data_IF_422010773399
#
_entry.id   IF_422010773399
#
_cell.length_a   1.000
_cell.length_b   1.000
_cell.length_c   1.000
_cell.angle_alpha   90.00
_cell.angle_beta   90.00
_cell.angle_gamma   90.00
#
_symmetry.space_group_name_H-M   'P 1'
#
loop_
_entity.id
_entity.type
_entity.pdbx_description
1 polymer ?
#
# COMPACT_ATOMS: atom_id res chain seq x y z
N UNK A 1 -28.32 -42.67 -21.89
CA UNK A 1 -29.09 -42.51 -22.70
C UNK A 1 -30.21 -42.50 -22.36
N UNK A 2 -31.11 -41.32 -22.22
CA UNK A 2 -32.19 -41.51 -23.01
C UNK A 2 -33.46 -41.63 -22.26
N UNK A 3 -34.79 -40.99 -22.09
CA UNK A 3 -35.20 -39.58 -22.06
C UNK A 3 -36.24 -39.75 -21.68
N UNK A 4 -37.68 -38.67 -20.97
CA UNK A 4 -38.98 -38.58 -21.10
C UNK A 4 -39.82 -39.31 -20.55
N UNK A 5 -40.38 -38.46 -19.25
CA UNK A 5 -41.79 -37.91 -19.31
C UNK A 5 -43.06 -37.36 -20.14
N UNK A 6 -43.70 -37.43 -20.25
CA UNK A 6 -44.77 -37.24 -19.93
C UNK A 6 -45.86 -37.63 -20.68
N UNK A 7 -47.50 -37.63 -19.76
CA UNK A 7 -48.50 -37.07 -20.18
C UNK A 7 -49.60 -36.80 -18.81
N UNK A 8 -50.52 -35.85 -19.31
CA UNK A 8 -51.90 -35.24 -18.29
C UNK A 8 -52.64 -35.73 -18.34
N UNK A 9 -53.62 -35.76 -16.80
CA UNK A 9 -55.12 -35.76 -17.33
C UNK A 9 -55.68 -34.46 -16.14
N UNK A 10 -56.74 -34.12 -16.81
CA UNK A 10 -57.60 -32.71 -16.69
C UNK A 10 -58.81 -33.21 -15.13
N UNK A 11 -58.64 -32.81 -14.56
CA UNK A 11 -60.75 -32.32 -13.70
C UNK A 11 -60.81 -30.60 -13.29
N UNK A 12 -61.77 -30.21 -13.95
CA UNK A 12 -62.80 -28.79 -13.57
C UNK A 12 -63.61 -28.51 -12.79
N UNK A 13 -63.57 -28.38 -11.46
CA UNK A 13 -65.42 -27.35 -11.50
C UNK A 13 -65.08 -26.13 -11.18
N UNK A 14 -66.11 -25.10 -11.31
CA UNK A 14 -66.32 -23.57 -11.14
C UNK A 14 -67.37 -23.44 -10.28
N UNK A 15 -67.51 -22.24 -9.71
CA UNK A 15 -68.34 -21.15 -9.78
C UNK A 15 -68.33 -20.17 -8.47
N UNK A 16 -68.21 -18.90 -8.55
CA UNK A 16 -68.83 -17.67 -9.51
C UNK A 16 -69.01 -16.76 -8.23
N UNK A 17 -68.31 -15.39 -8.57
CA UNK A 17 -69.14 -14.39 -7.83
C UNK A 17 -70.26 -14.09 -8.22
N UNK A 18 -70.72 -12.70 -7.75
CA UNK A 18 -70.58 -11.21 -8.52
C UNK A 18 -70.73 -10.02 -7.32
N UNK A 19 -69.76 -9.11 -7.28
CA UNK A 19 -69.92 -7.63 -7.55
C UNK A 19 -71.08 -6.74 -7.14
N UNK A 20 -70.90 -5.25 -6.63
CA UNK A 20 -70.31 -4.47 -7.13
C UNK A 20 -70.74 -3.55 -6.16
N UNK A 21 -70.18 -1.86 -6.23
CA UNK A 21 -70.72 -0.54 -6.35
C UNK A 21 -70.64 0.29 -5.33
N UNK A 22 -70.38 1.46 -5.57
CA UNK A 22 -70.45 3.16 -4.78
C UNK A 22 -71.67 3.22 -3.82
N UNK A 23 -71.58 4.95 -3.28
CA UNK A 23 -70.96 6.19 -3.24
C UNK A 23 -71.26 6.71 -2.53
N UNK A 24 -70.84 7.36 -1.41
CA UNK A 24 -70.09 9.31 -2.01
C UNK A 24 -71.04 10.10 -0.40
N UNK A 25 -69.80 11.19 -0.37
CA UNK A 25 -70.32 12.60 -0.09
C UNK A 25 -70.67 12.52 1.24
N UNK A 26 -70.42 13.64 2.27
CA UNK A 26 -69.93 14.44 2.32
C UNK A 26 -69.85 15.38 3.69
N UNK A 27 -68.70 16.65 4.09
CA UNK A 27 -69.09 17.21 5.08
C UNK A 27 -67.56 17.61 6.05
N UNK A 28 -66.89 18.17 5.65
CA UNK A 28 -67.32 19.95 5.68
C UNK A 28 -66.94 20.29 7.49
N UNK A 29 -65.70 20.62 7.84
CA UNK A 29 -65.64 21.95 8.98
C UNK A 29 -64.55 22.63 8.63
N UNK A 30 -63.87 23.72 8.83
CA UNK A 30 -62.65 24.36 8.49
C UNK A 30 -62.70 24.93 9.95
N UNK A 31 -61.21 25.28 10.17
CA UNK A 31 -60.94 26.50 10.72
C UNK A 31 -61.67 27.76 11.28
N UNK A 32 -61.57 28.64 12.19
CA UNK A 32 -60.70 29.89 11.89
C UNK A 32 -59.71 30.25 13.22
N UNK A 33 -59.03 31.12 13.07
CA UNK A 33 -58.24 31.92 13.25
C UNK A 33 -58.00 32.97 14.28
N UNK A 34 -56.92 33.26 14.33
CA UNK A 34 -56.24 34.83 15.39
C UNK A 34 -55.94 34.73 16.70
N UNK A 35 -54.87 35.33 17.45
CA UNK A 35 -54.27 36.61 17.61
C UNK A 35 -52.55 36.46 17.66
N UNK A 36 -52.43 37.53 17.41
CA UNK A 36 -50.58 37.89 16.81
C UNK A 36 -50.51 38.93 18.17
N UNK A 37 -48.99 39.22 18.49
CA UNK A 37 -48.75 40.50 19.55
C UNK A 37 -48.17 40.30 20.79
N UNK A 38 -47.36 40.75 21.07
CA UNK A 38 -46.52 41.91 20.41
C UNK A 38 -44.79 41.92 21.00
N UNK A 39 -43.60 42.25 19.96
CA UNK A 39 -42.28 42.38 20.88
C UNK A 39 -42.41 43.81 21.94
N UNK A 40 -41.32 43.95 22.30
CA UNK A 40 -40.39 44.93 22.69
C UNK A 40 -38.55 45.03 22.28
N UNK A 41 -37.82 45.73 21.83
CA UNK A 41 -37.93 46.95 21.51
C UNK A 41 -36.17 47.31 20.82
N UNK A 42 -36.22 47.77 19.86
CA UNK A 42 -34.61 49.15 19.67
C UNK A 42 -33.54 48.81 20.48
N UNK A 43 -32.70 49.22 19.45
CA UNK A 43 -31.23 49.86 19.44
C UNK A 43 -30.30 49.00 18.46
N UNK A 44 -29.81 49.56 17.30
CA UNK A 44 -29.90 50.57 16.87
C UNK A 44 -28.49 51.17 16.44
N UNK A 45 -27.53 50.81 15.73
CA UNK A 45 -27.00 51.80 14.86
C UNK A 45 -26.20 51.02 13.58
N UNK A 46 -26.46 51.51 12.17
CA UNK A 46 -26.21 51.36 10.89
C UNK A 46 -24.73 51.86 10.67
N UNK A 47 -23.83 51.16 9.90
CA UNK A 47 -23.45 52.32 8.57
C UNK A 47 -22.85 50.70 7.52
N UNK A 48 -23.04 51.10 6.08
CA UNK A 48 -23.15 51.47 5.07
C UNK A 48 -21.94 50.80 4.06
N UNK A 49 -22.57 50.54 2.98
CA UNK A 49 -21.55 50.69 1.74
C UNK A 49 -20.53 49.66 1.87
N UNK A 50 -20.10 48.37 1.03
CA UNK A 50 -18.89 48.44 0.32
C UNK A 50 -18.82 47.02 -0.54
N UNK A 51 -19.99 46.90 -1.73
CA UNK A 51 -19.49 46.03 -2.88
C UNK A 51 -17.96 46.14 -3.61
N UNK A 52 -17.87 45.34 -3.28
CA UNK A 52 -15.95 45.34 -3.71
C UNK A 52 -15.59 43.63 -4.80
N UNK A 53 -15.84 44.20 -6.09
CA UNK A 53 -15.18 42.83 -7.08
C UNK A 53 -13.91 42.84 -6.95
N UNK A 54 -13.58 41.51 -6.91
CA UNK A 54 -11.62 41.49 -6.69
C UNK A 54 -11.78 39.89 -7.87
N UNK A 55 -11.10 40.81 -8.85
CA UNK A 55 -10.36 39.76 -9.87
C UNK A 55 -9.06 39.88 -9.64
N UNK A 56 -8.73 38.19 -9.78
CA UNK A 56 -7.31 37.82 -10.23
C UNK A 56 -6.16 38.70 -9.27
N UNK A 57 -5.66 38.00 -9.05
CA UNK A 57 -4.49 37.79 -9.10
C UNK A 57 -3.53 37.06 -7.73
N UNK A 58 -2.95 35.88 -8.02
CA UNK A 58 -1.94 35.40 -7.21
C UNK A 58 -0.38 34.72 -8.06
N UNK A 59 0.34 35.18 -7.52
CA UNK A 59 1.26 34.91 -8.27
C UNK A 59 2.98 34.41 -7.29
N UNK A 60 3.40 33.26 -7.63
CA UNK A 60 4.71 32.60 -6.92
C UNK A 60 4.88 33.08 -5.26
N UNK A 61 5.52 32.04 -4.86
CA UNK A 61 6.89 31.72 -4.15
C UNK A 61 7.33 30.54 -4.15
N UNK A 62 8.58 30.04 -5.23
CA UNK A 62 9.42 29.20 -5.23
C UNK A 62 10.69 29.36 -4.88
N UNK A 63 11.20 28.68 -3.61
CA UNK A 63 12.00 28.34 -3.60
C UNK A 63 13.11 27.12 -3.45
N UNK A 64 14.19 26.74 -4.46
CA UNK A 64 15.27 26.08 -4.63
C UNK A 64 16.41 26.70 -3.84
N UNK A 65 17.06 25.74 -2.98
CA UNK A 65 18.30 26.28 -2.94
C UNK A 65 19.56 25.44 -3.23
N UNK A 66 20.26 26.36 -3.95
CA UNK A 66 21.50 25.76 -4.42
C UNK A 66 22.46 26.38 -3.87
N UNK A 67 23.70 25.69 -3.20
CA UNK A 67 24.95 26.15 -2.75
C UNK A 67 25.72 24.94 -3.55
N UNK A 68 26.44 26.02 -4.58
CA UNK A 68 28.41 26.67 -3.89
C UNK A 68 29.61 25.70 -4.85
N UNK A 69 29.33 25.95 -6.45
CA UNK A 69 31.00 25.94 -6.18
C UNK A 69 31.65 27.24 -6.08
N UNK A 70 32.70 27.33 -5.60
CA UNK A 70 33.72 28.59 -5.99
C UNK A 70 34.52 27.67 -6.69
N UNK A 71 34.95 28.62 -7.68
CA UNK A 71 36.22 28.66 -8.25
C UNK A 71 37.46 29.68 -7.85
N UNK A 72 39.14 28.67 -8.69
CA UNK A 72 40.28 30.26 -8.85
C UNK A 72 40.23 29.49 -10.04
N UNK A 73 40.64 30.78 -10.66
CA UNK A 73 41.60 31.08 -11.45
C UNK A 73 42.72 31.20 -11.32
N UNK A 74 44.27 30.79 -11.92
CA UNK A 74 44.97 31.48 -11.92
C UNK A 74 45.74 30.84 -13.24
N UNK A 75 46.64 31.81 -13.44
CA UNK A 75 47.28 31.88 -15.33
C UNK A 75 48.41 31.27 -15.59
N UNK A 76 48.92 31.04 -16.74
CA UNK A 76 50.46 30.49 -17.21
C UNK A 76 51.46 30.77 -16.55
N UNK A 77 52.32 29.44 -16.77
CA UNK A 77 53.62 29.88 -17.10
C UNK A 77 54.53 28.29 -17.48
N UNK A 78 54.98 28.10 -18.40
CA UNK A 78 55.32 26.86 -19.06
C UNK A 78 57.31 26.14 -18.45
N UNK A 79 57.36 25.61 -18.91
CA UNK A 79 58.50 25.02 -18.28
C UNK A 79 59.04 23.25 -18.74
N UNK A 80 60.37 23.00 -19.68
CA UNK A 80 60.47 21.94 -20.34
C UNK A 80 61.20 21.26 -19.08
N UNK A 81 61.58 19.97 -20.15
CA UNK A 81 62.48 18.75 -20.16
C UNK A 81 62.80 17.73 -18.79
N UNK A 82 63.16 16.69 -18.95
CA UNK A 82 62.69 15.50 -20.07
C UNK A 82 63.14 13.86 -18.38
N UNK A 83 63.02 13.09 -19.55
CA UNK A 83 64.05 11.33 -19.45
C UNK A 83 63.42 10.91 -18.48
N UNK A 84 63.09 9.59 -18.87
CA UNK A 84 63.67 8.33 -18.28
C UNK A 84 64.66 8.09 -18.33
N UNK A 85 65.37 7.07 -17.47
CA UNK A 85 65.88 5.92 -18.17
C UNK A 85 65.60 4.30 -17.83
N UNK A 86 65.85 3.32 -18.69
CA UNK A 86 65.32 1.89 -18.46
C UNK A 86 66.94 1.73 -18.80
N UNK A 87 66.88 -0.28 -18.30
CA UNK A 87 67.83 -0.75 -18.42
C UNK A 87 69.29 -0.27 -17.60
N UNK A 88 69.89 -1.68 -16.67
CA UNK A 88 70.10 -2.54 -17.14
C UNK A 88 70.50 -3.68 -15.99
N UNK A 89 70.95 -4.57 -16.17
CA UNK A 89 70.97 -6.22 -15.26
C UNK A 89 71.58 -6.50 -13.81
N UNK A 90 71.76 -7.83 -13.05
CA UNK A 90 72.59 -7.96 -12.75
C UNK A 90 71.98 -9.34 -12.44
N UNK A 91 72.97 -10.57 -12.77
CA UNK A 91 72.83 -12.13 -12.36
C UNK A 91 72.72 -12.67 -10.98
N UNK A 92 72.15 -13.66 -10.84
CA UNK A 92 72.61 -14.84 -9.66
C UNK A 92 73.40 -14.83 -8.79
N UNK A 93 73.69 -14.65 -7.74
CA UNK A 93 74.46 -15.49 -6.96
C UNK A 93 73.83 -15.93 -5.75
N UNK A 94 73.48 -17.19 -5.42
CA UNK A 94 73.20 -18.04 -3.75
C UNK A 94 74.00 -17.57 -2.73
N UNK A 95 73.66 -17.06 -1.62
CA UNK A 95 73.91 -17.69 -0.33
C UNK A 95 72.76 -17.95 0.46
N UNK A 96 72.52 -19.27 1.05
CA UNK A 96 71.79 -19.51 2.17
C UNK A 96 72.68 -19.18 3.41
N UNK A 97 71.95 -18.46 4.07
CA UNK A 97 71.90 -19.03 5.88
C UNK A 97 70.59 -18.77 6.60
N UNK A 98 69.77 -19.62 7.23
CA UNK A 98 69.49 -19.34 8.60
C UNK A 98 68.09 -19.02 8.88
N UNK A 99 67.33 -19.78 9.61
CA UNK A 99 65.62 -19.93 9.81
C UNK A 99 65.47 -18.43 10.85
N UNK A 100 64.16 -17.97 10.16
CA UNK A 100 64.34 -16.49 10.90
C UNK A 100 62.95 -17.10 11.72
N UNK A 101 62.94 -16.65 13.26
CA UNK A 101 62.43 -17.22 13.93
C UNK A 101 60.60 -16.22 13.75
N UNK A 102 59.41 -17.04 13.63
CA UNK A 102 58.38 -17.15 13.62
C UNK A 102 57.88 -15.43 14.60
N UNK A 103 57.52 -14.59 14.54
CA UNK A 103 57.08 -13.43 14.56
C UNK A 103 55.64 -14.09 14.85
N UNK A 104 54.81 -13.77 15.93
CA UNK A 104 53.39 -14.11 16.20
C UNK A 104 52.45 -13.15 14.96
N UNK A 105 52.09 -13.97 14.28
CA UNK A 105 50.85 -13.56 13.83
C UNK A 105 49.74 -13.41 15.11
N UNK A 106 49.53 -11.67 14.65
CA UNK A 106 48.96 -11.34 15.38
C UNK A 106 47.58 -11.32 14.29
N UNK A 107 46.78 -11.89 14.85
CA UNK A 107 45.45 -12.43 14.28
C UNK A 107 44.78 -11.01 14.77
N UNK A 108 44.41 -10.24 13.88
CA UNK A 108 43.53 -8.80 13.59
C UNK A 108 42.57 -9.58 13.54
N UNK A 109 41.37 -9.41 15.25
CA UNK A 109 40.77 -9.94 14.96
C UNK A 109 39.54 -9.11 13.91
N UNK A 110 39.35 -9.56 12.48
CA UNK A 110 38.12 -8.90 11.73
C UNK A 110 37.15 -9.70 12.98
N UNK A 111 36.20 -8.40 13.21
CA UNK A 111 35.22 -8.37 13.88
C UNK A 111 34.15 -9.85 13.14
N UNK A 112 33.75 -10.98 14.13
CA UNK A 112 33.14 -11.88 13.53
C UNK A 112 32.04 -11.88 12.78
N UNK A 113 31.93 -12.15 11.51
CA UNK A 113 30.60 -12.07 10.95
C UNK A 113 29.63 -13.14 11.96
N UNK A 114 28.68 -12.58 13.23
CA UNK A 114 28.40 -13.56 13.47
C UNK A 114 26.59 -13.53 12.02
N UNK A 115 26.32 -14.23 12.11
CA UNK A 115 25.55 -14.70 11.06
C UNK A 115 24.70 -14.46 11.58
N UNK A 116 23.43 -13.04 12.11
CA UNK A 116 22.34 -12.93 12.74
C UNK A 116 21.42 -13.03 11.98
N UNK A 117 20.59 -14.40 12.57
CA UNK A 117 19.59 -15.14 11.37
C UNK A 117 18.03 -13.71 11.50
N UNK A 118 17.57 -13.08 10.60
CA UNK A 118 16.26 -12.24 11.36
C UNK A 118 15.39 -12.56 10.72
N UNK A 119 14.38 -12.83 11.42
CA UNK A 119 12.91 -13.05 10.60
C UNK A 119 12.34 -11.67 10.21
N UNK A 120 11.40 -11.99 9.19
CA UNK A 120 10.69 -10.62 8.69
C UNK A 120 9.29 -10.95 8.95
N UNK A 121 8.30 -10.38 9.67
CA UNK A 121 7.03 -10.38 9.67
C UNK A 121 6.42 -9.23 9.20
N UNK A 122 5.33 -9.84 8.86
CA UNK A 122 4.38 -8.80 8.29
C UNK A 122 2.84 -9.00 8.49
N UNK A 123 2.12 -8.47 8.32
CA UNK A 123 0.19 -8.92 8.35
C UNK A 123 -0.13 -8.96 6.92
N UNK A 124 -1.48 -9.85 6.87
CA UNK A 124 -1.81 -10.30 5.43
C UNK A 124 -2.31 -8.89 4.67
N UNK A 125 -2.07 -7.98 5.59
CA UNK A 125 -2.68 -6.62 4.19
C UNK A 125 -1.49 -6.00 3.41
N UNK A 126 -0.28 -6.83 3.50
CA UNK A 126 0.62 -6.99 2.66
C UNK A 126 0.22 -7.35 1.02
N UNK A 127 -0.73 -8.10 1.29
CA UNK A 127 -1.01 -8.60 0.10
C UNK A 127 -0.06 -9.15 -0.79
N UNK A 128 0.98 -9.85 -0.34
CA UNK A 128 2.16 -10.81 -1.10
C UNK A 128 1.60 -12.08 -1.58
N UNK A 129 2.03 -12.56 -2.76
CA UNK A 129 1.68 -13.50 -3.21
C UNK A 129 2.95 -15.03 -2.23
N UNK A 130 1.48 -16.06 -2.31
CA UNK A 130 2.43 -17.10 -1.02
C UNK A 130 3.67 -17.80 -1.69
N UNK A 131 3.84 -17.63 -2.96
CA UNK A 131 5.01 -18.46 -3.67
C UNK A 131 6.26 -17.49 -3.01
N UNK A 132 5.82 -16.28 -3.31
CA UNK A 132 7.06 -14.87 -2.83
C UNK A 132 7.56 -14.95 -1.33
N UNK A 133 6.05 -15.31 -0.68
CA UNK A 133 6.37 -15.18 0.97
C UNK A 133 7.39 -16.19 1.48
N UNK A 134 6.93 -17.39 0.65
CA UNK A 134 7.42 -18.70 1.02
C UNK A 134 8.96 -18.92 0.29
N UNK A 135 9.54 -18.13 -1.10
CA UNK A 135 10.81 -18.14 -1.10
C UNK A 135 11.74 -16.90 -0.13
N UNK A 136 11.08 -16.25 0.37
CA UNK A 136 11.57 -15.00 0.88
C UNK A 136 11.78 -15.28 2.25
N UNK A 137 10.84 -16.35 3.21
CA UNK A 137 11.25 -16.72 4.53
C UNK A 137 10.27 -15.49 5.08
N UNK A 138 9.13 -14.55 4.43
CA UNK A 138 8.27 -13.74 5.51
C UNK A 138 7.58 -14.72 6.18
N UNK A 139 7.19 -14.33 7.35
CA UNK A 139 6.37 -14.38 8.15
C UNK A 139 4.88 -14.11 8.16
N UNK A 140 3.70 -14.29 8.17
CA UNK A 140 2.24 -13.76 7.88
C UNK A 140 1.30 -13.83 8.75
N UNK A 141 1.23 -12.99 9.75
CA UNK A 141 -0.03 -12.77 11.17
C UNK A 141 -1.39 -12.31 10.66
N UNK A 142 -2.35 -13.20 9.65
CA UNK A 142 -3.41 -13.24 9.30
C UNK A 142 -4.29 -12.26 10.18
N UNK A 143 -4.99 -11.47 9.65
CA UNK A 143 -6.07 -10.63 9.97
C UNK A 143 -7.46 -11.15 9.65
N UNK A 144 -8.79 -11.12 10.56
CA UNK A 144 -9.94 -11.72 10.34
C UNK A 144 -10.81 -10.89 9.82
N UNK A 145 -11.29 -11.57 8.86
CA UNK A 145 -12.60 -10.85 7.89
C UNK A 145 -13.53 -11.55 8.58
N UNK A 146 -14.56 -10.74 9.03
CA UNK A 146 -16.07 -11.25 10.06
C UNK A 146 -17.05 -10.80 8.39
N UNK A 147 -17.43 -12.14 7.70
CA UNK A 147 -18.48 -11.98 6.85
C UNK A 147 -19.15 -13.11 6.63
N UNK A 148 -20.40 -12.72 6.34
CA UNK A 148 -21.71 -13.54 6.21
C UNK A 148 -21.87 -14.23 7.62
N UNK A 149 -21.68 -13.88 8.35
CA UNK A 149 -21.82 -14.38 9.97
C UNK A 149 -20.28 -15.26 10.68
N UNK A 150 -19.30 -15.50 9.48
CA UNK A 150 -18.83 -16.46 9.55
C UNK A 150 -17.03 -15.15 9.79
N UNK A 151 -16.20 -15.65 10.71
CA UNK A 151 -14.47 -15.28 11.26
C UNK A 151 -13.88 -16.17 10.65
N UNK A 152 -13.21 -15.37 9.28
CA UNK A 152 -12.39 -15.96 8.60
C UNK A 152 -10.96 -15.34 8.47
N UNK A 153 -9.57 -16.39 8.34
CA UNK A 153 -8.12 -15.48 8.26
C UNK A 153 -8.27 -15.73 6.98
N UNK A 154 -7.77 -14.00 6.80
CA UNK A 154 -6.92 -13.20 5.41
C UNK A 154 -5.89 -14.29 5.13
N UNK A 155 -6.31 -14.56 3.57
CA UNK A 155 -5.32 -15.81 3.03
C UNK A 155 -4.72 -16.77 3.90
N UNK A 156 -5.49 -17.56 4.59
CA UNK A 156 -5.67 -18.74 5.23
C UNK A 156 -7.29 -19.12 4.72
N UNK A 157 -8.16 -19.16 5.73
CA UNK A 157 -9.42 -19.12 5.12
C UNK A 157 -10.16 -19.05 3.95
N UNK A 158 -9.93 -17.71 3.34
CA UNK A 158 -10.44 -17.07 2.25
C UNK A 158 -9.51 -17.02 1.85
N UNK A 159 -9.77 -16.46 0.25
CA UNK A 159 -9.01 -15.60 -0.80
C UNK A 159 -9.70 -14.72 -1.79
N UNK A 160 -8.86 -14.10 -2.05
CA UNK A 160 -9.21 -12.68 -2.91
C UNK A 160 -10.40 -13.24 -3.87
N UNK A 161 -10.32 -14.74 -4.39
CA UNK A 161 -11.25 -15.01 -5.83
C UNK A 161 -12.20 -15.84 -5.00
N UNK A 162 -12.58 -15.79 -3.94
CA UNK A 162 -14.04 -16.19 -3.09
C UNK A 162 -14.16 -15.04 -3.07
N UNK A 163 -13.46 -14.43 -2.24
CA UNK A 163 -14.03 -13.29 -1.34
C UNK A 163 -14.93 -12.05 -2.23
N UNK A 164 -14.26 -11.99 -3.37
CA UNK A 164 -15.00 -11.13 -4.56
C UNK A 164 -15.95 -11.26 -5.40
N UNK A 165 -15.77 -12.75 -5.62
CA UNK A 165 -17.03 -13.78 -6.04
C UNK A 165 -18.83 -13.48 -5.05
N UNK A 166 -18.00 -13.27 -4.13
CA UNK A 166 -19.56 -13.64 -3.32
C UNK A 166 -19.70 -12.60 -2.41
N UNK A 167 -18.58 -11.27 -2.89
CA UNK A 167 -19.30 -9.98 -1.97
C UNK A 167 -20.15 -9.33 -3.21
N UNK A 168 -20.63 -9.59 -4.03
CA UNK A 168 -22.13 -8.58 -4.64
C UNK A 168 -23.28 -9.43 -4.36
N UNK A 169 -23.25 -10.22 -3.72
CA UNK A 169 -24.57 -11.18 -3.52
C UNK A 169 -24.71 -10.73 -1.54
N UNK A 170 -23.59 -10.28 -0.90
CA UNK A 170 -23.44 -10.02 0.55
C UNK A 170 -24.30 -9.95 1.28
N UNK A 171 -25.19 -10.07 1.95
CA UNK A 171 -26.26 -9.63 2.36
C UNK A 171 -25.96 -8.53 3.83
N UNK A 172 -24.69 -8.74 3.82
CA UNK A 172 -24.06 -8.05 5.00
C UNK A 172 -22.51 -7.47 4.51
N UNK A 173 -22.63 -6.02 5.06
CA UNK A 173 -21.16 -5.62 4.54
C UNK A 173 -20.13 -6.11 5.56
N UNK A 174 -18.97 -6.51 4.84
CA UNK A 174 -17.90 -7.70 5.50
C UNK A 174 -16.98 -6.29 6.31
N UNK A 175 -16.85 -7.20 7.31
CA UNK A 175 -15.85 -6.03 8.32
C UNK A 175 -14.50 -7.07 9.02
N UNK A 176 -13.91 -6.11 9.34
CA UNK A 176 -12.16 -6.87 9.65
C UNK A 176 -11.94 -6.46 11.42
N UNK A 177 -11.15 -7.49 11.67
CA UNK A 177 -10.47 -7.54 13.14
C UNK A 177 -8.85 -7.68 12.86
N UNK A 178 -8.27 -7.05 14.13
CA UNK A 178 -7.07 -6.42 13.81
C UNK A 178 -6.19 -8.47 14.38
N UNK A 179 -5.28 -8.77 14.28
CA UNK A 179 -4.79 -9.76 15.70
C UNK A 179 -4.53 -9.76 16.39
N UNK A 180 -4.71 -10.69 17.45
CA UNK A 180 -4.38 -10.66 19.22
C UNK A 180 -3.31 -10.31 19.10
N UNK A 181 -2.64 -9.25 20.38
CA UNK A 181 -1.55 -9.32 20.93
C UNK A 181 -1.09 -10.80 21.26
N UNK A 182 -1.94 -12.07 21.98
CA UNK A 182 -1.37 -13.01 21.90
C UNK A 182 -0.46 -13.83 20.63
N UNK A 183 -1.64 -13.81 19.60
CA UNK A 183 -1.02 -14.29 17.95
C UNK A 183 0.29 -13.38 17.71
N UNK A 184 0.22 -12.30 18.23
CA UNK A 184 1.56 -11.80 17.97
C UNK A 184 3.16 -12.57 18.96
N UNK A 185 2.30 -12.37 19.90
CA UNK A 185 3.27 -13.19 20.71
C UNK A 185 3.79 -14.60 20.49
N UNK A 186 3.06 -15.46 20.76
CA UNK A 186 2.88 -16.53 19.82
C UNK A 186 4.23 -16.48 18.69
N UNK A 187 3.62 -16.29 17.60
CA UNK A 187 4.59 -15.78 16.64
C UNK A 187 6.23 -15.41 16.59
N UNK A 188 5.94 -15.10 17.31
CA UNK A 188 6.73 -14.17 18.01
C UNK A 188 8.32 -15.34 18.77
N UNK A 189 7.80 -15.47 19.37
CA UNK A 189 7.90 -16.99 20.35
C UNK A 189 8.45 -17.46 19.59
N UNK A 190 7.71 -18.09 18.97
CA UNK A 190 7.77 -19.14 17.70
C UNK A 190 9.16 -19.02 16.81
N UNK A 191 9.82 -17.60 16.51
CA UNK A 191 10.78 -17.28 15.45
C UNK A 191 11.53 -17.74 15.78
N UNK A 192 11.74 -16.54 17.82
CA UNK A 192 13.25 -16.33 18.26
C UNK A 192 13.95 -17.64 18.92
N UNK A 193 13.29 -18.93 18.35
CA UNK A 193 13.74 -19.95 18.70
C UNK A 193 14.64 -20.22 17.84
N UNK A 194 15.00 -19.87 16.50
CA UNK A 194 15.41 -20.13 15.48
C UNK A 194 16.25 -18.54 14.72
N UNK A 195 15.96 -17.53 15.35
CA UNK A 195 16.29 -16.42 14.61
C UNK A 195 16.72 -15.49 15.98
N UNK A 196 17.42 -14.74 15.50
CA UNK A 196 18.43 -13.73 16.33
C UNK A 196 17.59 -12.55 17.11
N UNK A 197 17.04 -11.82 16.01
CA UNK A 197 16.09 -10.88 15.88
C UNK A 197 14.89 -10.68 15.35
N UNK A 198 13.69 -10.09 15.46
CA UNK A 198 12.51 -10.07 14.54
C UNK A 198 12.85 -8.57 13.83
N UNK A 199 12.31 -8.25 12.64
CA UNK A 199 11.95 -7.55 12.02
C UNK A 199 10.64 -7.08 11.75
N UNK A 200 9.20 -6.42 12.23
CA UNK A 200 7.56 -7.16 12.07
C UNK A 200 7.46 -5.42 11.59
N UNK A 201 7.51 -5.56 10.34
CA UNK A 201 6.10 -4.65 9.66
C UNK A 201 4.94 -4.43 9.17
N UNK A 202 4.21 -3.62 9.77
CA UNK A 202 2.81 -3.81 10.10
C UNK A 202 1.80 -2.77 9.08
N UNK A 203 0.61 -2.76 8.77
CA UNK A 203 -0.23 -2.01 8.39
C UNK A 203 -0.43 -0.49 9.27
N UNK A 204 -0.70 0.85 8.62
CA UNK A 204 -0.61 2.05 9.18
C UNK A 204 -1.24 1.91 9.99
N UNK A 205 -0.74 2.36 11.70
CA UNK A 205 -1.65 2.51 12.83
C UNK A 205 -2.58 3.20 12.53
N UNK A 206 -2.78 4.11 12.04
CA UNK A 206 -3.91 5.07 11.44
C UNK A 206 -5.36 4.64 10.77
N UNK A 207 -4.49 2.73 10.11
CA UNK A 207 -5.66 2.45 9.06
C UNK A 207 -6.30 1.05 10.40
N UNK A 208 -5.53 0.54 11.09
CA UNK A 208 -5.78 -0.85 11.59
C UNK A 208 -4.96 -0.30 13.16
N UNK A 209 -5.29 -1.33 14.39
CA UNK A 209 -5.06 -2.05 15.48
C UNK A 209 -3.63 -2.84 15.10
N UNK A 210 -3.41 -3.02 13.99
CA UNK A 210 -2.85 -4.19 14.41
C UNK A 210 -1.37 -3.87 14.46
N UNK A 211 -0.46 -2.43 14.13
CA UNK A 211 0.76 -2.14 14.61
C UNK A 211 0.68 -2.10 16.47
N UNK A 212 -0.36 -1.56 16.96
CA UNK A 212 -0.51 -1.50 18.42
C UNK A 212 -0.19 -2.99 18.91
N UNK A 213 -1.30 -3.99 18.97
CA UNK A 213 -1.18 -5.35 18.85
C UNK A 213 0.03 -6.03 18.74
N UNK A 214 1.06 -5.64 17.65
CA UNK A 214 2.39 -6.19 17.71
C UNK A 214 3.30 -5.74 18.62
N UNK A 215 3.33 -4.64 19.05
CA UNK A 215 4.23 -3.81 19.73
C UNK A 215 3.57 -4.53 21.03
N UNK A 216 2.51 -4.89 21.16
CA UNK A 216 2.33 -5.49 23.10
C UNK A 216 2.75 -7.35 22.66
N UNK A 217 2.29 -7.61 21.82
CA UNK A 217 2.80 -8.91 21.65
C UNK A 217 4.89 -9.06 21.80
N UNK A 218 5.19 -7.46 21.05
CA UNK A 218 6.86 -7.88 21.57
C UNK A 218 6.95 -7.67 22.79
N UNK A 219 6.10 -6.72 23.81
CA UNK A 219 6.12 -6.79 25.14
C UNK A 219 6.14 -7.84 26.19
N UNK A 220 5.14 -8.57 25.28
CA UNK A 220 4.75 -10.32 26.11
C UNK A 220 6.10 -11.28 25.49
N UNK A 221 6.51 -10.98 24.91
CA UNK A 221 7.92 -11.65 24.58
C UNK A 221 9.32 -11.13 25.04
N UNK A 222 10.15 -10.87 23.85
CA UNK A 222 11.14 -10.47 23.98
C UNK A 222 11.17 -9.02 23.21
N UNK A 223 10.97 -7.54 23.93
CA UNK A 223 10.79 -6.49 23.67
C UNK A 223 12.43 -5.66 22.80
N UNK A 224 13.37 -6.66 23.22
CA UNK A 224 14.88 -6.28 22.81
C UNK A 224 15.11 -6.86 21.45
N UNK A 225 14.22 -8.18 21.11
CA UNK A 225 14.87 -8.79 19.97
C UNK A 225 13.52 -8.76 19.06
N UNK A 226 12.73 -8.08 19.29
CA UNK A 226 11.53 -7.43 18.26
C UNK A 226 11.79 -6.49 17.70
N UNK A 227 11.79 -6.02 17.11
CA UNK A 227 11.29 -4.33 15.81
C UNK A 227 10.62 -4.53 15.06
N UNK A 228 9.29 -3.63 16.35
CA UNK A 228 8.08 -3.17 15.12
C UNK A 228 7.94 -1.94 14.49
N UNK A 229 7.69 -2.47 13.17
CA UNK A 229 7.50 -0.74 12.54
C UNK A 229 6.17 -0.62 12.31
N UNK A 230 5.86 0.98 12.47
CA UNK A 230 4.64 1.55 11.42
C UNK A 230 5.12 1.47 10.20
N UNK A 231 4.64 1.01 9.37
CA UNK A 231 4.45 1.28 7.87
C UNK A 231 4.48 2.52 7.50
N UNK A 232 2.94 2.84 7.79
CA UNK A 232 2.50 4.09 7.49
C UNK A 232 1.84 3.74 5.91
N UNK A 233 2.00 2.31 5.54
CA UNK A 233 1.36 1.77 4.19
C UNK A 233 0.58 0.77 4.37
N UNK A 234 -0.16 0.14 3.06
CA UNK A 234 -1.31 -0.91 3.27
C UNK A 234 -1.20 -1.63 1.78
N UNK A 235 -1.09 -2.71 1.64
CA UNK A 235 -1.01 -3.76 0.38
C UNK A 235 -0.16 -3.69 -0.09
N UNK A 236 0.30 -3.16 -1.09
CA UNK A 236 1.23 -3.19 -2.66
C UNK A 236 1.99 -2.40 -2.11
N UNK A 237 2.20 -1.70 -1.33
CA UNK A 237 3.22 -0.78 -1.03
C UNK A 237 3.88 -0.76 0.34
N UNK A 238 3.24 -1.33 1.44
CA UNK A 238 3.52 -2.74 2.63
C UNK A 238 4.27 -3.42 2.04
N UNK A 239 3.56 -4.48 0.82
CA UNK A 239 4.34 -5.53 0.51
C UNK A 239 5.74 -5.19 0.19
N UNK A 240 5.67 -3.90 -0.94
CA UNK A 240 7.27 -3.39 -1.37
C UNK A 240 8.19 -3.45 0.09
N UNK A 241 7.78 -2.67 0.71
CA UNK A 241 8.36 -2.60 1.98
C UNK A 241 9.42 -3.57 2.19
N UNK A 242 7.98 -4.86 2.66
CA UNK A 242 9.00 -5.99 3.62
C UNK A 242 9.48 -7.19 2.78
N UNK A 243 9.49 -6.60 1.43
CA UNK A 243 10.48 -7.32 0.05
C UNK A 243 11.42 -6.72 0.40
N UNK A 244 11.59 -5.56 0.27
CA UNK A 244 13.06 -4.67 1.12
C UNK A 244 13.44 -5.08 1.82
N UNK A 245 12.96 -5.47 3.07
CA UNK A 245 13.25 -5.56 4.36
C UNK A 245 14.08 -7.45 4.34
N UNK A 246 13.41 -8.30 3.71
CA UNK A 246 13.29 -9.31 3.48
C UNK A 246 15.25 -9.83 2.66
N UNK A 247 15.34 -8.40 1.34
CA UNK A 247 16.38 -8.81 0.95
C UNK A 247 17.38 -8.05 1.77
N UNK A 248 17.20 -6.96 2.48
CA UNK A 248 18.41 -6.86 3.40
C UNK A 248 18.63 -7.44 4.48
N UNK A 249 18.13 -7.97 5.11
CA UNK A 249 18.09 -8.96 6.22
C UNK A 249 18.28 -10.11 5.42
N UNK A 250 18.57 -10.46 3.80
CA UNK A 250 19.06 -11.85 3.58
C UNK A 250 20.32 -11.58 2.93
N UNK A 251 20.94 -10.59 3.17
CA UNK A 251 22.26 -10.12 2.85
C UNK A 251 22.99 -9.41 4.49
N UNK A 252 22.58 -10.12 5.47
CA UNK A 252 23.44 -10.51 6.38
C UNK A 252 23.44 -9.34 6.95
N UNK A 253 22.75 -8.27 7.03
CA UNK A 253 22.73 -7.22 8.01
C UNK A 253 22.10 -7.23 9.23
N UNK A 254 22.43 -6.01 10.29
CA UNK A 254 21.65 -6.29 11.45
C UNK A 254 20.47 -5.82 11.96
N UNK A 255 19.97 -6.20 12.74
CA UNK A 255 18.16 -5.62 12.76
C UNK A 255 18.53 -4.48 12.75
N UNK A 256 19.07 -3.99 13.59
CA UNK A 256 18.95 -2.16 13.75
C UNK A 256 19.45 -1.34 12.27
N UNK A 257 20.32 -2.10 11.32
CA UNK A 257 20.24 -1.83 9.53
C UNK A 257 19.48 -1.88 8.88
N UNK A 258 18.31 -2.71 9.05
CA UNK A 258 17.23 -3.62 8.99
C UNK A 258 16.15 -2.16 8.91
N UNK A 259 16.03 -2.18 10.33
CA UNK A 259 15.20 -0.81 10.50
C UNK A 259 15.50 0.00 10.53
N UNK A 260 16.49 0.99 10.37
CA UNK A 260 16.93 1.98 10.13
C UNK A 260 16.86 2.05 8.35
N UNK A 261 17.15 1.00 7.69
CA UNK A 261 17.35 1.65 6.18
C UNK A 261 15.38 1.76 5.94
N UNK A 262 14.88 0.43 6.43
CA UNK A 262 13.14 0.41 5.83
C UNK A 262 12.26 1.84 6.39
N UNK A 263 12.78 2.33 7.53
CA UNK A 263 12.07 3.35 7.87
C UNK A 263 12.49 4.44 6.77
N UNK A 264 14.11 4.53 6.40
CA UNK A 264 14.32 5.71 5.17
C UNK A 264 13.49 5.24 4.26
N UNK A 265 13.52 3.96 3.39
CA UNK A 265 12.68 3.41 2.74
C UNK A 265 11.38 3.94 2.54
N UNK A 266 10.49 4.00 3.65
CA UNK A 266 8.91 4.01 4.13
C UNK A 266 8.75 5.60 3.37
N UNK A 267 9.46 6.59 3.40
CA UNK A 267 9.42 8.16 2.71
C UNK A 267 9.23 8.10 1.14
N UNK A 268 9.67 6.93 0.69
CA UNK A 268 9.95 6.86 -0.57
C UNK A 268 8.69 6.29 -1.31
N UNK A 269 8.62 5.20 -0.37
CA UNK A 269 7.22 4.23 -0.91
C UNK A 269 6.25 4.89 -1.46
N UNK A 270 5.53 5.04 -2.81
CA UNK A 270 4.24 5.77 -3.21
C UNK A 270 3.26 4.73 -3.05
N UNK A 271 2.31 4.79 -2.77
CA UNK A 271 1.13 4.17 -3.57
C UNK A 271 0.29 5.01 -3.79
N UNK A 272 -0.46 4.47 -5.43
CA UNK A 272 -1.37 5.48 -6.17
C UNK A 272 -2.67 4.41 -6.79
N UNK A 273 -3.65 4.74 -6.53
CA UNK A 273 -4.99 4.09 -6.62
C UNK A 273 -6.02 4.96 -7.17
N UNK A 274 -7.25 4.07 -7.53
CA UNK A 274 -8.46 4.23 -8.30
C UNK A 274 -9.40 3.77 -7.55
N UNK A 275 -10.36 3.98 -6.96
CA UNK A 275 -11.55 3.00 -6.45
C UNK A 275 -12.73 3.57 -7.74
N UNK A 276 -13.36 2.11 -7.31
CA UNK A 276 -15.00 2.58 -8.36
C UNK A 276 -15.98 3.15 -7.59
N UNK A 277 -15.53 3.41 -6.49
CA UNK A 277 -16.68 3.87 -5.16
C UNK A 277 -15.82 4.56 -4.24
N UNK A 278 -16.30 5.33 -3.23
CA UNK A 278 -15.95 5.65 -1.89
C UNK A 278 -16.20 5.19 -1.18
N UNK A 279 -17.34 4.68 -1.36
CA UNK A 279 -18.66 3.68 -0.48
C UNK A 279 -17.77 2.72 0.48
N UNK A 280 -17.27 1.82 0.11
CA UNK A 280 -16.55 0.87 0.95
C UNK A 280 -15.85 1.45 1.64
N UNK A 281 -14.92 2.60 1.80
CA UNK A 281 -13.87 3.30 2.21
C UNK A 281 -14.65 4.19 3.83
N UNK A 282 -15.29 4.54 2.98
CA UNK A 282 -16.97 5.16 4.11
C UNK A 282 -17.35 4.32 5.03
N UNK A 283 -17.91 3.18 4.73
CA UNK A 283 -18.44 2.11 5.39
C UNK A 283 -17.40 1.37 6.17
N UNK A 284 -16.54 0.94 5.91
CA UNK A 284 -14.99 0.20 6.72
C UNK A 284 -14.95 1.61 7.58
N UNK A 285 -14.52 2.98 7.29
CA UNK A 285 -14.41 3.99 8.20
C UNK A 285 -12.57 4.31 7.81
N UNK A 286 -12.51 3.70 7.01
CA UNK A 286 -10.92 3.63 6.45
C UNK A 286 -10.54 4.94 5.14
N UNK A 287 -11.57 5.88 5.08
CA UNK A 287 -11.29 6.65 4.03
C UNK A 287 -10.67 7.71 4.67
N UNK A 288 -10.13 7.77 5.54
CA UNK A 288 -9.20 9.07 5.74
C UNK A 288 -9.68 10.65 5.22
N UNK A 289 -8.54 10.97 4.80
CA UNK A 289 -9.22 12.76 4.73
C UNK A 289 -9.58 12.50 3.17
N UNK A 290 -10.00 11.46 2.50
CA UNK A 290 -10.49 10.94 1.10
C UNK A 290 -12.42 11.67 1.65
N UNK A 291 -12.82 11.98 3.16
CA UNK A 291 -13.83 11.91 3.18
C UNK A 291 -14.56 12.96 2.56
N UNK A 292 -13.39 14.12 2.42
CA UNK A 292 -13.47 15.54 1.92
C UNK A 292 -14.16 15.90 0.54
N UNK A 293 -14.33 14.41 -0.44
CA UNK A 293 -14.76 14.25 -1.94
C UNK A 293 -16.14 13.54 -1.27
N UNK A 294 -16.36 13.39 -0.35
CA UNK A 294 -18.02 12.96 0.36
C UNK A 294 -19.35 14.32 -0.01
N UNK A 295 -20.24 14.25 -0.75
CA UNK A 295 -21.14 15.19 -1.24
C UNK A 295 -20.96 15.75 -2.21
N UNK A 296 -19.36 15.79 -3.04
CA UNK A 296 -19.62 16.85 -4.14
C UNK A 296 -20.62 16.19 -5.37
N UNK A 297 -21.11 17.49 -5.81
CA UNK A 297 -22.54 17.05 -6.63
C UNK A 297 -21.70 16.33 -8.19
N UNK A 298 -20.20 16.57 -8.49
CA UNK A 298 -19.93 15.80 -9.32
C UNK A 298 -19.53 14.28 -9.60
N UNK A 299 -19.89 13.47 -10.29
CA UNK A 299 -19.26 12.25 -10.42
C UNK A 299 -17.70 12.14 -10.71
N UNK A 300 -17.34 12.53 -10.10
CA UNK A 300 -15.49 12.54 -10.16
C UNK A 300 -14.82 10.96 -9.60
N UNK A 301 -13.85 10.76 -10.32
CA UNK A 301 -13.49 8.99 -10.03
C UNK A 301 -12.23 9.59 -9.27
N UNK A 302 -11.56 9.82 -8.14
CA UNK A 302 -10.72 10.39 -7.59
C UNK A 302 -9.21 9.25 -8.08
N UNK A 303 -7.92 10.17 -7.97
CA UNK A 303 -7.15 9.45 -7.54
C UNK A 303 -6.47 9.59 -6.82
N UNK A 304 -6.26 8.93 -5.53
CA UNK A 304 -5.86 8.38 -4.39
C UNK A 304 -4.76 8.52 -4.14
N UNK A 305 -3.78 8.58 -3.02
CA UNK A 305 -2.77 8.19 -2.15
C UNK A 305 -2.79 7.37 -0.79
N UNK A 306 -1.65 6.69 -0.51
CA UNK A 306 -1.57 6.87 1.03
C UNK A 306 -0.57 8.00 1.51
N UNK A 307 -0.82 8.79 2.71
CA UNK A 307 0.09 10.07 2.80
C UNK A 307 -0.07 10.13 4.15
N UNK A 308 0.95 10.20 5.35
CA UNK A 308 1.11 9.94 6.63
C UNK A 308 0.21 9.03 7.10
N UNK A 309 0.41 7.72 6.40
CA UNK A 309 -0.71 6.66 7.02
C UNK A 309 -2.16 6.73 6.90
N UNK A 310 -2.63 7.50 5.88
CA UNK A 310 -4.20 7.68 5.56
C UNK A 310 -4.51 7.80 4.15
N UNK A 311 -5.50 7.31 3.96
CA UNK A 311 -6.30 7.78 2.40
C UNK A 311 -6.88 8.98 2.16
N UNK A 312 -5.51 9.66 1.20
CA UNK A 312 -5.81 10.95 0.80
C UNK A 312 -5.91 10.65 -0.36
N UNK A 313 -6.85 12.01 -1.22
CA UNK A 313 -6.79 12.47 -2.54
C UNK A 313 -6.07 13.25 -3.03
N UNK A 314 -5.30 12.78 -4.08
CA UNK A 314 -4.84 13.32 -4.99
C UNK A 314 -4.76 14.14 -6.20
N UNK A 315 -5.75 14.20 -6.64
CA UNK A 315 -6.29 14.49 -7.89
C UNK A 315 -7.80 14.00 -8.14
N UNK A 316 -8.35 15.00 -8.66
CA UNK A 316 -10.09 14.64 -8.99
C UNK A 316 -10.00 14.25 -10.57
N UNK A 317 -10.29 13.56 -11.28
CA UNK A 317 -10.85 13.33 -12.61
C UNK A 317 -12.09 12.98 -12.87
N UNK A 318 -12.64 12.75 -14.56
CA UNK A 318 -13.86 12.72 -14.29
C UNK A 318 -14.15 11.32 -14.98
N UNK A 319 -13.81 10.39 -15.29
CA UNK A 319 -13.60 9.22 -15.39
C UNK A 319 -12.60 7.90 -15.16
N UNK A 320 -12.87 6.90 -15.45
CA UNK A 320 -11.96 6.01 -14.73
C UNK A 320 -11.27 5.71 -15.17
N UNK A 321 -10.80 5.68 -16.76
CA UNK A 321 -9.49 5.45 -17.39
C UNK A 321 -8.60 6.75 -17.45
N UNK A 322 -9.29 7.60 -16.81
CA UNK A 322 -8.33 8.93 -17.06
C UNK A 322 -7.84 9.30 -15.75
N UNK A 323 -8.30 8.17 -14.90
CA UNK A 323 -7.92 7.73 -12.96
C UNK A 323 -6.61 6.94 -13.33
N UNK A 324 -7.05 6.14 -14.21
CA UNK A 324 -5.50 4.85 -14.32
C UNK A 324 -4.66 5.69 -15.12
N UNK A 325 -5.05 6.07 -16.08
CA UNK A 325 -3.65 7.17 -16.80
C UNK A 325 -3.07 7.92 -16.02
N UNK A 326 -3.57 8.55 -15.07
CA UNK A 326 -2.91 9.50 -13.88
C UNK A 326 -2.13 8.73 -13.13
N UNK A 327 -2.53 7.34 -12.81
CA UNK A 327 -1.46 6.64 -11.56
C UNK A 327 -0.22 6.26 -12.47
N UNK A 328 -0.55 5.42 -13.93
CA UNK A 328 0.81 5.53 -14.45
C UNK A 328 1.82 6.60 -15.07
N UNK A 329 1.34 8.13 -15.31
CA UNK A 329 2.23 8.95 -14.95
C UNK A 329 2.54 9.37 -14.24
N UNK A 330 1.80 9.44 -12.64
CA UNK A 330 2.37 10.11 -11.62
C UNK A 330 4.20 8.48 -11.10
N UNK A 331 3.30 7.64 -11.23
CA UNK A 331 4.50 5.93 -11.23
C UNK A 331 5.57 6.77 -12.11
N UNK A 332 5.53 6.61 -13.60
CA UNK A 332 6.32 6.87 -14.16
C UNK A 332 7.56 8.13 -13.87
N UNK A 333 6.92 9.35 -12.89
CA UNK A 333 7.11 10.71 -12.76
C UNK A 333 8.21 10.48 -11.35
N UNK A 334 8.24 9.31 -11.06
CA UNK A 334 8.97 8.49 -10.22
C UNK A 334 10.30 7.81 -10.51
N UNK A 335 10.70 7.44 -11.30
CA UNK A 335 11.36 6.97 -12.64
C UNK A 335 12.75 8.28 -12.33
N UNK A 336 13.44 7.76 -11.78
CA UNK A 336 14.84 8.77 -11.96
C UNK A 336 16.31 8.15 -13.06
N UNK A 337 15.75 7.27 -13.61
CA UNK A 337 16.41 6.52 -14.70
C UNK A 337 17.21 5.45 -14.28
N UNK A 338 16.80 4.69 -13.61
CA UNK A 338 17.53 3.40 -12.92
C UNK A 338 15.87 2.20 -12.69
N UNK A 339 14.82 2.48 -13.39
CA UNK A 339 13.98 1.85 -12.98
C UNK A 339 12.99 1.79 -12.04
N UNK A 340 11.76 1.13 -11.54
CA UNK A 340 10.79 0.95 -10.65
C UNK A 340 11.05 -0.27 -10.00
N UNK A 341 10.72 -0.20 -8.78
CA UNK A 341 10.01 -1.34 -7.90
C UNK A 341 8.76 -1.74 -8.04
N UNK A 342 7.61 -2.25 -8.62
CA UNK A 342 6.01 -1.84 -8.79
C UNK A 342 5.65 -3.07 -8.52
N UNK A 343 4.64 -2.75 -7.74
CA UNK A 343 3.16 -3.80 -7.43
C UNK A 343 2.02 -3.51 -8.13
N UNK A 344 1.27 -3.38 -9.02
CA UNK A 344 0.09 -3.72 -9.08
C UNK A 344 -1.13 -4.06 -8.62
N UNK A 345 -1.86 -3.54 -7.75
CA UNK A 345 -2.61 -4.05 -6.78
C UNK A 345 -4.16 -3.99 -7.39
N UNK A 346 -5.21 -4.89 -7.66
CA UNK A 346 -6.56 -5.07 -7.77
C UNK A 346 -7.65 -5.74 -7.43
N UNK A 347 -8.68 -5.01 -6.67
CA UNK A 347 -10.06 -5.80 -6.18
C UNK A 347 -11.02 -6.67 -8.10
N UNK A 348 -11.00 -7.45 -8.11
CA UNK A 348 -11.37 -7.98 -9.23
C UNK A 348 -11.80 -7.20 -10.53
N UNK A 349 -10.44 -6.45 -10.79
CA UNK A 349 -9.94 -5.78 -12.08
C UNK A 349 -8.97 -6.40 -12.36
N UNK A 350 -8.38 -7.64 -12.91
CA UNK A 350 -7.36 -7.68 -13.34
C UNK A 350 -6.91 -7.10 -14.94
N UNK A 351 -7.93 -7.24 -15.82
CA UNK A 351 -8.15 -6.46 -16.97
C UNK A 351 -7.36 -4.94 -16.49
N UNK A 352 -7.76 -4.25 -15.76
CA UNK A 352 -7.57 -3.18 -15.63
C UNK A 352 -6.37 -3.12 -15.18
N UNK A 353 -5.81 -3.94 -14.21
CA UNK A 353 -4.37 -4.32 -14.17
C UNK A 353 -2.84 -4.48 -14.91
N UNK A 354 -3.22 -5.10 -15.90
CA UNK A 354 -2.68 -5.91 -16.81
C UNK A 354 -2.37 -4.76 -17.63
N UNK A 355 -3.84 -3.89 -17.81
CA UNK A 355 -3.32 -2.45 -18.94
C UNK A 355 -2.15 -1.79 -18.14
N UNK A 356 -2.13 -1.37 -16.83
CA UNK A 356 -1.32 -0.55 -15.76
C UNK A 356 -0.16 -1.00 -16.16
N UNK A 357 0.13 -2.23 -15.82
CA UNK A 357 1.20 -3.06 -15.66
C UNK A 357 1.97 -3.11 -17.71
N UNK A 358 1.05 -3.30 -18.54
CA UNK A 358 1.81 -2.84 -19.90
C UNK A 358 2.30 -1.88 -19.89
N UNK A 359 1.76 -0.93 -19.67
CA UNK A 359 2.28 0.45 -19.26
C UNK A 359 3.62 0.86 -18.68
N UNK A 360 3.44 0.32 -17.44
CA UNK A 360 4.64 0.42 -16.43
C UNK A 360 5.81 -0.16 -16.69
N UNK A 361 5.44 -1.51 -17.47
CA UNK A 361 6.74 -2.30 -18.02
C UNK A 361 8.04 -1.59 -18.83
N UNK A 362 8.04 -0.78 -19.48
CA UNK A 362 9.13 0.20 -19.94
C UNK A 362 10.12 0.24 -18.75
N UNK A 363 9.30 0.87 -17.58
CA UNK A 363 10.25 1.67 -16.90
C UNK A 363 10.33 0.50 -15.24
N UNK A 364 10.07 -0.60 -15.50
CA UNK A 364 10.15 -1.56 -14.31
C UNK A 364 11.20 -2.20 -14.44
N UNK A 365 12.01 -2.12 -12.77
CA UNK A 365 13.15 -2.93 -12.46
C UNK A 365 12.13 -4.12 -12.26
N UNK A 366 11.47 -3.98 -11.25
CA UNK A 366 10.55 -4.81 -11.09
C UNK A 366 9.11 -4.41 -10.77
N UNK A 367 8.29 -5.55 -11.33
CA UNK A 367 6.84 -5.65 -12.17
C UNK A 367 6.15 -6.48 -11.42
N UNK A 368 5.25 -6.72 -10.82
CA UNK A 368 4.06 -7.71 -10.07
C UNK A 368 2.55 -7.39 -9.80
N UNK A 369 1.80 -8.45 -10.55
CA UNK A 369 0.36 -7.89 -10.43
C UNK A 369 -0.25 -8.85 -9.10
N UNK A 370 -0.97 -8.37 -8.24
CA UNK A 370 -1.36 -9.21 -7.42
C UNK A 370 -2.84 -9.01 -6.80
N UNK A 371 -3.77 -9.67 -6.68
CA UNK A 371 -4.93 -9.34 -6.40
C UNK A 371 -5.22 -8.67 -4.44
N UNK A 372 -5.69 -7.34 -4.19
CA UNK A 372 -6.07 -6.82 -2.69
C UNK A 372 -6.62 -8.47 -2.22
N UNK A 373 -6.32 -8.76 -1.34
CA UNK A 373 -6.60 -9.42 -0.25
C UNK A 373 -8.34 -9.00 0.44
N UNK A 374 -9.22 -9.75 0.49
CA UNK A 374 -10.45 -10.11 1.49
C UNK A 374 -10.60 -8.73 2.96
N UNK A 375 -9.20 -8.82 3.63
CA UNK A 375 -9.21 -7.25 4.24
C UNK A 375 -9.12 -5.93 3.65
N UNK A 376 -8.02 -6.26 3.32
CA UNK A 376 -8.32 -4.19 2.40
C UNK A 376 -9.73 -4.43 1.40
N UNK A 377 -9.76 -5.73 0.54
CA UNK A 377 -11.16 -5.73 -0.35
C UNK A 377 -11.94 -4.95 0.80
N UNK A 378 -12.50 -5.53 1.47
CA UNK A 378 -13.52 -5.11 2.56
C UNK A 378 -13.68 -3.67 2.72
N UNK A 379 -12.85 -2.82 2.92
CA UNK A 379 -12.65 -1.40 2.67
C UNK A 379 -12.22 -0.58 1.86
N UNK A 380 -11.80 -1.17 0.80
CA UNK A 380 -11.30 -0.89 -0.71
C UNK A 380 -12.73 -1.02 -1.77
N UNK A 381 -13.17 -1.86 -1.51
CA UNK A 381 -14.33 -2.33 -2.28
C UNK A 381 -13.85 -3.08 -3.82
N UNK A 382 -14.45 -3.78 -4.24
CA UNK A 382 -14.12 -4.34 -5.93
C UNK A 382 -13.73 -2.99 -6.87
N UNK A 383 -13.08 -3.15 -7.77
CA UNK A 383 -13.13 -2.36 -9.30
C UNK A 383 -11.73 -1.47 -8.60
N UNK A 384 -11.47 -1.28 -7.47
CA UNK A 384 -10.23 -0.73 -7.22
C UNK A 384 -8.64 -1.21 -7.82
N UNK A 385 -8.17 -0.20 -8.35
CA UNK A 385 -6.56 -0.92 -9.19
C UNK A 385 -5.81 0.66 -8.55
N UNK A 386 -4.87 0.19 -8.85
CA UNK A 386 -3.28 0.83 -8.47
C UNK A 386 -1.74 0.60 -8.53
N UNK A 387 -0.98 1.03 -7.65
CA UNK A 387 0.34 0.48 -7.38
C UNK A 387 1.04 0.71 -6.40
N UNK A 388 1.72 0.09 -5.84
CA UNK A 388 2.90 0.49 -4.91
C UNK A 388 3.74 0.78 -5.84
N UNK A 389 4.82 1.42 -5.33
CA UNK A 389 6.16 1.66 -6.22
C UNK A 389 7.45 2.45 -5.21
N UNK A 390 8.09 2.15 -5.92
CA UNK A 390 9.60 3.37 -5.24
C UNK A 390 10.66 3.48 -6.47
N UNK A 391 11.62 4.27 -6.60
CA UNK A 391 12.54 3.92 -7.39
C UNK A 391 13.91 2.96 -6.73
N UNK A 392 13.99 2.46 -8.01
CA UNK A 392 14.55 1.26 -8.11
C UNK A 392 16.36 1.65 -7.56
N UNK A 393 16.99 2.92 -7.57
CA UNK A 393 17.65 3.36 -6.91
C UNK A 393 18.39 3.04 -5.66
N UNK A 394 17.41 3.33 -4.95
CA UNK A 394 17.36 2.90 -3.67
C UNK A 394 17.44 1.10 -3.10
N UNK A 395 16.73 0.28 -3.59
CA UNK A 395 16.95 -1.13 -3.58
C UNK A 395 16.28 -1.65 -4.53
N UNK A 396 16.42 -2.14 -5.79
CA UNK A 396 16.74 -3.08 -6.70
C UNK A 396 16.20 -4.37 -5.77
N UNK A 397 14.85 -5.05 -6.41
CA UNK A 397 14.40 -6.40 -5.89
C UNK A 397 14.47 -7.34 -6.85
N UNK A 398 14.94 -6.85 -8.00
CA UNK A 398 14.67 -8.09 -9.21
C UNK A 398 13.94 -9.09 -9.96
N UNK A 399 12.81 -8.47 -9.22
CA UNK A 399 11.63 -9.65 -9.36
C UNK A 399 10.26 -8.67 -10.87
N UNK A 400 11.00 -9.68 -11.94
CA UNK A 400 10.36 -9.60 -12.76
C UNK A 400 9.02 -10.20 -13.27
N UNK A 401 8.23 -9.97 -14.00
CA UNK A 401 6.85 -10.89 -14.27
C UNK A 401 7.46 -12.37 -14.55
N UNK A 402 6.76 -13.32 -14.60
CA UNK A 402 7.12 -14.70 -15.09
C UNK A 402 6.41 -14.40 -16.65
N UNK A 403 7.12 -14.51 -17.40
CA UNK A 403 6.29 -14.25 -18.65
C UNK A 403 4.93 -15.98 -18.80
N UNK A 404 4.07 -15.59 -18.23
CA UNK A 404 2.96 -17.06 -18.20
C UNK A 404 1.49 -16.42 -17.88
N UNK A 405 1.17 -15.82 -18.55
CA UNK A 405 -0.31 -15.67 -19.29
C UNK A 405 -0.55 -14.92 -20.89
N UNK A 406 0.46 -15.11 -21.79
CA UNK A 406 0.02 -14.68 -23.22
C UNK A 406 -0.31 -16.37 -23.63
N UNK A 407 -0.82 -17.01 -23.56
CA UNK A 407 -1.30 -18.08 -23.80
C UNK A 407 -2.79 -18.60 -23.47
N UNK A 408 -3.83 -17.88 -24.05
CA UNK A 408 -5.39 -18.61 -23.75
C UNK A 408 -5.88 -17.77 -24.18
N UNK A 409 -6.13 -17.63 -25.52
CA UNK A 409 -6.72 -16.77 -26.52
C UNK A 409 -8.07 -18.03 -26.79
#
# INVERSE_FOLDING_TARGET
MHVHRPRLDTHVRRSSRPDSNRGSDRDRCRFPRRRKHPSPGRGGKRTHHGCIDLGRRFARDGRWIRLLRRGRLHDRAGGRHPRRPQADGRTRLSLAEKPAARRPQTCGNSPGVTNHRIAIVTDSTADLPAPLIKARGITIVPLTLNFEGRSLLDGVDIRPSEFYRKLPNATTHPTTSQPSAGQFAETYAGLLNDHDDIVSIHISEKLSGTYASAVQGAEMTDPTRVHVIDSQLVSMSLGLLTLAASEIAGRGAAADAVVEKVTQMREHVQTYFSVATLEFLRRGGRIGRASALLGSVLQVKPVLCIRDGLVTPLERVRTFDRALNRVVELTREMDHGQGLCVIVGHADAEGDAERLAQELEPVAETLMIHPLGPVVGAHAGPGVVGVGCYSADILPLGLKRSPTAQTRA
#
